data_IF_236641494242
#
_entry.id   IF_236641494242
#
_cell.length_a   1.000
_cell.length_b   1.000
_cell.length_c   1.000
_cell.angle_alpha   90.00
_cell.angle_beta   90.00
_cell.angle_gamma   90.00
#
_symmetry.space_group_name_H-M   'P 1'
#
loop_
_entity.id
_entity.type
_entity.pdbx_description
1 polymer ?
#
# COMPACT_ATOMS: atom_id res chain seq x y z
N UNK A 1 2.89 22.04 -11.14
CA UNK A 1 2.13 21.23 -11.48
C UNK A 1 0.59 20.99 -10.17
N UNK A 2 1.13 20.33 -9.11
CA UNK A 2 0.55 19.47 -8.49
C UNK A 2 -0.14 20.41 -7.42
N UNK A 3 0.18 21.83 -7.13
CA UNK A 3 0.11 22.88 -6.64
C UNK A 3 -1.30 23.55 -7.69
N UNK A 4 -1.50 23.40 -8.51
CA UNK A 4 -2.55 24.28 -9.07
C UNK A 4 -3.28 23.25 -9.66
N UNK A 5 -3.37 21.65 -9.63
CA UNK A 5 -4.17 21.29 -10.05
C UNK A 5 -5.85 20.90 -9.47
N UNK A 6 -6.28 20.96 -8.03
CA UNK A 6 -7.32 21.76 -7.83
C UNK A 6 -7.94 22.73 -8.24
N UNK A 7 -7.89 23.93 -9.61
CA UNK A 7 -8.40 24.12 -10.06
C UNK A 7 -8.51 23.82 -11.68
N UNK A 8 -8.38 22.65 -11.88
CA UNK A 8 -8.10 22.35 -13.19
C UNK A 8 -9.56 20.84 -13.11
N UNK A 9 -10.01 20.24 -11.97
CA UNK A 9 -10.90 19.14 -11.84
C UNK A 9 -11.30 18.61 -10.72
N UNK A 10 -12.53 18.26 -10.55
CA UNK A 10 -12.69 17.74 -9.09
C UNK A 10 -12.39 16.67 -8.04
N UNK A 11 -12.03 15.82 -9.32
CA UNK A 11 -10.65 14.89 -9.37
C UNK A 11 -9.46 15.24 -9.00
N UNK A 12 -8.55 16.07 -9.01
CA UNK A 12 -7.29 16.33 -8.66
C UNK A 12 -7.29 17.06 -7.55
N UNK A 13 -8.69 18.19 -7.33
CA UNK A 13 -9.36 18.94 -5.76
C UNK A 13 -9.31 18.08 -4.97
N UNK A 14 -9.57 16.90 -4.81
CA UNK A 14 -9.91 15.41 -4.05
C UNK A 14 -8.45 14.79 -3.62
N UNK A 15 -8.06 14.31 -5.07
CA UNK A 15 -6.56 14.17 -4.96
C UNK A 15 -5.35 15.12 -4.07
N UNK A 16 -5.64 16.27 -3.80
CA UNK A 16 -4.42 16.54 -3.27
C UNK A 16 -4.97 16.96 -1.46
N UNK A 17 -6.50 17.74 -1.42
CA UNK A 17 -6.78 17.87 -0.51
C UNK A 17 -7.40 16.68 0.44
N UNK A 18 -7.68 15.92 0.07
CA UNK A 18 -7.33 14.31 0.98
C UNK A 18 -6.27 13.98 1.60
N UNK A 19 -5.24 14.33 0.83
CA UNK A 19 -3.65 13.92 1.28
C UNK A 19 -3.33 14.82 2.27
N UNK A 20 -3.64 16.12 2.65
CA UNK A 20 -3.41 16.96 3.57
C UNK A 20 -4.11 16.20 4.74
N UNK A 21 -4.81 16.24 4.62
CA UNK A 21 -5.79 15.42 6.20
C UNK A 21 -4.99 14.15 7.02
N UNK A 22 -4.60 13.66 5.86
CA UNK A 22 -4.12 11.80 5.95
C UNK A 22 -3.35 11.77 7.99
N UNK A 23 -2.32 12.92 8.09
CA UNK A 23 -1.13 12.93 9.26
C UNK A 23 -2.50 12.75 10.88
N UNK A 24 -3.50 14.27 10.77
CA UNK A 24 -4.15 14.41 11.25
C UNK A 24 -5.28 13.46 11.65
N UNK A 25 -5.78 12.56 10.31
CA UNK A 25 -7.23 11.56 10.61
C UNK A 25 -6.09 10.33 11.37
N UNK A 26 -4.98 10.20 10.80
CA UNK A 26 -3.98 8.41 11.52
C UNK A 26 -3.83 9.03 12.93
N UNK A 27 -3.59 10.48 13.42
CA UNK A 27 -3.71 11.01 14.96
C UNK A 27 -4.62 11.04 15.51
N UNK A 28 -5.44 11.38 14.82
CA UNK A 28 -7.07 10.84 15.55
C UNK A 28 -7.61 9.66 16.14
N UNK A 29 -7.27 8.94 15.10
CA UNK A 29 -7.51 7.55 14.88
C UNK A 29 -6.42 6.05 15.59
N UNK A 30 -5.44 6.70 15.78
CA UNK A 30 -4.98 5.63 16.39
C UNK A 30 -3.89 5.76 17.85
N UNK A 31 -4.31 5.02 18.39
CA UNK A 31 -3.35 5.29 19.83
C UNK A 31 -1.91 5.17 20.21
N UNK A 32 -0.88 5.15 20.34
CA UNK A 32 0.47 4.79 20.47
C UNK A 32 0.64 2.68 20.87
N UNK A 33 -0.43 2.90 21.69
CA UNK A 33 -0.67 1.32 22.13
C UNK A 33 -1.10 0.76 20.76
N UNK A 34 -1.73 0.88 20.35
CA UNK A 34 -2.57 0.32 18.95
C UNK A 34 -1.52 -0.51 18.22
N UNK A 35 -1.69 -2.03 17.84
CA UNK A 35 -1.55 -2.99 16.88
C UNK A 35 -2.01 -2.53 15.56
N UNK A 36 -1.39 -2.50 14.66
CA UNK A 36 -2.36 -2.82 13.33
C UNK A 36 -1.64 -3.48 12.15
N UNK A 37 -2.55 -3.67 11.36
CA UNK A 37 -2.06 -4.06 9.81
C UNK A 37 -2.30 -2.79 8.64
N UNK A 38 -1.40 -3.20 7.77
CA UNK A 38 -1.74 -2.04 6.63
C UNK A 38 -1.84 -2.46 5.43
N UNK A 39 -3.50 -2.84 4.65
CA UNK A 39 -3.17 -2.81 3.94
C UNK A 39 -3.46 -1.72 2.24
N UNK A 40 -2.55 -1.71 1.37
CA UNK A 40 -2.62 -0.41 0.58
C UNK A 40 -3.15 -1.13 -0.82
N UNK A 41 -4.05 -0.41 -1.19
CA UNK A 41 -4.87 -0.51 -2.67
C UNK A 41 -5.00 0.35 -3.58
N UNK A 42 -4.41 0.74 -4.41
CA UNK A 42 -4.28 2.08 -5.15
C UNK A 42 -6.00 2.58 -5.54
N UNK A 43 -6.76 1.16 -5.67
CA UNK A 43 -7.72 1.65 -6.53
C UNK A 43 -9.30 0.77 -5.74
N UNK A 44 -10.55 0.74 -6.01
CA UNK A 44 -11.49 0.49 -5.59
C UNK A 44 -11.87 -1.35 -6.12
N UNK A 45 -11.03 -1.08 -7.58
CA UNK A 45 -10.80 -2.67 -7.46
C UNK A 45 -10.30 -3.71 -7.31
N UNK A 46 -9.04 -2.76 -6.41
CA UNK A 46 -8.17 -3.90 -6.04
C UNK A 46 -8.47 -3.81 -4.44
N UNK A 47 -8.86 -2.61 -3.93
CA UNK A 47 -9.72 -3.17 -2.67
C UNK A 47 -10.61 -3.96 -2.78
N UNK A 48 -11.44 -4.42 -3.82
CA UNK A 48 -12.35 -5.67 -3.62
C UNK A 48 -11.69 -7.00 -3.73
N UNK A 49 -10.57 -6.75 -4.51
CA UNK A 49 -9.69 -8.27 -4.38
C UNK A 49 -9.75 -8.16 -2.69
N UNK A 50 -9.11 -7.29 -2.15
CA UNK A 50 -8.22 -7.31 -0.98
C UNK A 50 -9.78 -7.28 -0.14
N UNK A 51 -10.55 -7.08 -0.28
CA UNK A 51 -11.82 -7.82 0.96
C UNK A 51 -11.90 -9.29 1.82
N UNK A 52 -11.67 -9.92 0.93
CA UNK A 52 -11.54 -11.35 1.64
C UNK A 52 -10.75 -11.53 2.63
N UNK A 53 -9.24 -11.26 2.27
CA UNK A 53 -8.56 -11.32 2.62
C UNK A 53 -8.16 -9.99 3.72
N UNK A 54 -8.85 -8.97 3.61
CA UNK A 54 -9.49 -7.66 5.35
C UNK A 54 -10.11 -8.32 5.87
N UNK A 55 -11.55 -9.10 5.50
CA UNK A 55 -12.28 -9.39 6.72
C UNK A 55 -11.54 -10.62 7.55
N UNK A 56 -10.87 -12.37 6.41
CA UNK A 56 -9.94 -12.88 7.11
C UNK A 56 -9.03 -12.38 8.13
N UNK A 57 -8.21 -11.33 7.68
CA UNK A 57 -7.27 -10.70 8.76
C UNK A 57 -7.83 -9.94 10.49
N UNK A 58 -9.31 -9.66 10.03
CA UNK A 58 -9.94 -8.50 11.28
C UNK A 58 -10.14 -10.43 12.04
N UNK A 59 -11.08 -11.10 11.50
CA UNK A 59 -10.87 -12.46 12.49
C UNK A 59 -10.45 -12.83 12.75
N UNK A 60 -8.57 -13.34 12.00
CA UNK A 60 -7.52 -13.92 13.23
C UNK A 60 -6.56 -13.01 13.92
N UNK A 61 -7.16 -12.01 14.19
CA UNK A 61 -6.01 -10.67 14.90
C UNK A 61 -6.91 -9.43 15.18
N UNK A 62 -8.30 -9.79 15.95
CA UNK A 62 -8.95 -8.79 16.54
C UNK A 62 -8.32 -8.10 17.26
N UNK A 63 -7.72 -8.14 17.98
CA UNK A 63 -6.67 -6.63 18.41
C UNK A 63 -5.59 -6.23 17.83
N UNK A 64 -5.58 -6.24 16.82
CA UNK A 64 -5.11 -5.09 15.10
C UNK A 64 -5.91 -4.01 14.67
N UNK A 65 -5.86 -2.92 14.59
CA UNK A 65 -6.17 -2.17 14.03
C UNK A 65 -6.24 -2.12 12.25
N UNK A 66 -7.32 -2.46 11.69
CA UNK A 66 -7.18 -2.64 10.14
C UNK A 66 -6.97 -1.36 9.57
N UNK A 67 -5.77 -1.00 8.99
CA UNK A 67 -5.48 0.64 8.36
C UNK A 67 -5.81 0.21 6.80
N UNK A 68 -6.73 0.82 6.27
CA UNK A 68 -6.40 0.88 4.33
C UNK A 68 -6.11 2.39 3.93
N UNK A 69 -5.28 2.31 3.09
CA UNK A 69 -4.43 3.32 2.41
C UNK A 69 -5.02 3.16 0.62
N UNK A 70 -5.83 4.09 0.21
CA UNK A 70 -5.88 4.06 -1.25
C UNK A 70 -4.70 5.16 -1.77
N UNK A 71 -4.56 5.26 -3.23
CA UNK A 71 -4.36 6.03 -4.05
C UNK A 71 -5.17 7.48 -4.60
N UNK A 72 -5.92 6.60 -5.44
CA UNK A 72 -7.06 7.02 -6.38
C UNK A 72 -8.63 7.59 -5.51
N UNK A 73 -8.74 8.81 -5.92
CA UNK A 73 -9.79 9.39 -5.43
C UNK A 73 -11.48 8.34 -5.31
N UNK A 74 -11.55 7.75 -6.62
CA UNK A 74 -12.29 6.70 -6.53
C UNK A 74 -12.44 5.49 -5.64
N UNK A 75 -11.20 4.82 -5.39
CA UNK A 75 -11.36 4.34 -4.41
C UNK A 75 -11.78 4.93 -3.03
N UNK A 76 -10.88 5.86 -2.43
CA UNK A 76 -11.34 6.58 -1.45
C UNK A 76 -12.78 6.92 -1.06
N UNK A 77 -12.99 7.40 -1.99
CA UNK A 77 -14.80 8.22 -1.60
C UNK A 77 -15.84 7.73 -1.74
N UNK A 78 -15.53 6.51 -2.18
CA UNK A 78 -16.73 5.02 -2.19
C UNK A 78 -16.22 4.39 -0.69
N UNK A 79 -14.89 4.05 -0.22
CA UNK A 79 -14.83 3.54 0.85
C UNK A 79 -14.34 4.24 1.93
N UNK A 80 -14.09 5.22 2.28
CA UNK A 80 -13.86 6.33 3.29
C UNK A 80 -14.74 6.39 5.12
N UNK A 81 -16.31 5.48 4.63
CA UNK A 81 -16.89 5.32 5.87
C UNK A 81 -17.27 3.76 5.53
N UNK A 82 -16.42 2.59 5.40
CA UNK A 82 -16.37 1.51 5.58
C UNK A 82 -16.27 0.96 6.84
N UNK A 83 -17.13 0.49 7.24
CA UNK A 83 -17.29 -0.46 8.92
C UNK A 83 -16.07 -1.73 8.75
N UNK A 84 -15.52 -1.99 7.75
CA UNK A 84 -14.34 -3.31 7.51
C UNK A 84 -12.99 -2.90 8.26
N UNK A 85 -13.15 -1.29 8.11
CA UNK A 85 -11.57 -0.94 8.76
C UNK A 85 -11.59 -0.09 9.81
N UNK A 86 -10.54 0.14 10.50
CA UNK A 86 -10.72 1.11 11.33
C UNK A 86 -10.56 2.36 11.10
N UNK A 87 -9.22 3.01 10.41
CA UNK A 87 -9.12 3.68 9.49
C UNK A 87 -9.01 3.80 8.04
N UNK A 88 -9.31 4.29 7.42
CA UNK A 88 -9.23 3.94 5.90
C UNK A 88 -8.65 5.79 5.42
N UNK A 89 -7.79 6.10 4.81
CA UNK A 89 -7.21 7.03 4.03
C UNK A 89 -6.45 7.09 3.00
N UNK A 90 -6.44 8.30 2.42
CA UNK A 90 -5.24 8.05 1.27
C UNK A 90 -3.44 7.95 1.36
N UNK A 91 -3.01 7.41 0.73
CA UNK A 91 -1.65 6.92 0.82
C UNK A 91 -1.07 8.49 0.50
N UNK A 92 -0.80 9.17 1.53
CA UNK A 92 0.80 10.29 1.19
C UNK A 92 1.61 9.95 -0.08
N UNK A 93 2.19 11.15 -0.83
CA UNK A 93 2.99 10.70 -1.76
C UNK A 93 3.82 10.33 -1.53
N UNK A 94 4.65 9.58 -2.25
CA UNK A 94 5.97 8.72 -2.00
C UNK A 94 7.36 9.62 -2.21
N UNK A 95 7.41 9.87 -0.94
CA UNK A 95 8.38 10.94 -0.07
C UNK A 95 9.31 10.02 0.61
N UNK A 96 10.48 10.56 0.72
CA UNK A 96 11.10 9.46 2.39
C UNK A 96 10.76 10.04 3.35
N UNK A 97 10.04 11.49 3.35
CA UNK A 97 9.86 12.40 4.60
C UNK A 97 8.47 11.23 4.81
N UNK A 98 7.15 11.85 4.26
CA UNK A 98 5.89 11.11 3.96
C UNK A 98 5.65 9.37 4.30
N UNK A 99 6.49 8.69 3.58
CA UNK A 99 7.07 7.09 3.92
C UNK A 99 7.22 7.09 5.64
N UNK A 100 7.90 7.59 6.04
CA UNK A 100 9.13 7.71 7.16
C UNK A 100 7.91 7.97 7.97
N UNK A 101 6.96 9.31 7.90
CA UNK A 101 5.93 9.70 9.24
C UNK A 101 4.72 8.87 9.07
N UNK A 102 4.39 8.17 7.74
CA UNK A 102 3.49 7.37 7.79
C UNK A 102 3.29 6.09 8.67
N UNK A 103 4.50 5.63 8.54
CA UNK A 103 5.30 4.25 8.82
C UNK A 103 5.17 4.69 10.66
N UNK A 104 6.21 5.61 11.11
CA UNK A 104 6.19 5.84 12.31
C UNK A 104 4.62 6.06 13.38
N UNK A 105 3.73 6.80 12.55
CA UNK A 105 2.34 6.85 13.18
C UNK A 105 1.34 5.35 12.89
N UNK A 106 1.62 4.71 12.02
CA UNK A 106 0.56 3.62 11.70
C UNK A 106 1.12 2.54 12.36
N UNK A 107 2.76 2.01 12.57
CA UNK A 107 3.52 1.45 13.24
C UNK A 107 2.94 -0.42 12.98
N UNK A 108 3.19 -0.69 11.33
CA UNK A 108 1.99 -1.45 10.82
C UNK A 108 3.18 -2.91 11.92
N UNK A 109 2.28 -4.04 12.07
CA UNK A 109 3.30 -5.43 12.13
C UNK A 109 3.14 -6.34 10.97
N UNK A 110 2.27 -6.22 10.18
CA UNK A 110 2.50 -6.56 8.90
C UNK A 110 1.73 -5.42 7.90
N UNK A 111 2.89 -5.52 6.40
CA UNK A 111 1.87 -4.19 5.35
C UNK A 111 1.64 -5.54 4.40
N UNK A 112 0.11 -5.05 3.36
CA UNK A 112 0.13 -6.24 2.79
C UNK A 112 -0.05 -5.13 1.48
N UNK A 113 -0.32 -4.98 0.49
CA UNK A 113 0.20 -4.40 -1.05
C UNK A 113 -0.72 -5.38 -1.97
N UNK A 114 -1.78 -4.92 -2.26
CA UNK A 114 -2.74 -5.53 -3.32
C UNK A 114 -2.35 -5.26 -4.98
N UNK A 115 -1.64 -6.23 -5.40
CA UNK A 115 -1.84 -6.06 -6.88
C UNK A 115 -0.37 -5.46 -7.52
N UNK A 116 -0.16 -4.32 -8.07
CA UNK A 116 0.89 -3.36 -8.86
C UNK A 116 1.35 -2.56 -7.94
N UNK A 117 1.27 -2.73 -6.75
CA UNK A 117 1.64 -1.26 -5.85
C UNK A 117 2.96 -1.53 -5.91
N UNK A 118 3.85 -0.61 -5.93
CA UNK A 118 5.52 -0.64 -5.67
C UNK A 118 6.37 0.71 -5.28
N UNK A 119 5.45 1.38 -4.20
CA UNK A 119 6.10 2.61 -3.55
C UNK A 119 7.67 2.40 -3.00
N UNK A 120 8.70 2.79 -3.59
CA UNK A 120 9.97 2.54 -3.29
C UNK A 120 10.07 3.22 -1.97
N UNK A 121 9.58 4.35 -1.31
CA UNK A 121 10.28 5.08 -0.13
C UNK A 121 9.30 4.22 0.74
N UNK A 122 8.46 3.55 0.45
CA UNK A 122 7.26 2.77 2.01
C UNK A 122 8.08 1.67 1.67
N UNK A 123 8.19 1.41 0.57
CA UNK A 123 8.83 -0.18 0.67
C UNK A 123 10.27 -0.48 1.52
N UNK A 124 11.13 0.80 1.35
CA UNK A 124 12.36 0.84 2.08
C UNK A 124 12.31 1.00 3.42
N UNK A 125 10.98 2.51 3.74
CA UNK A 125 10.99 2.68 4.86
C UNK A 125 10.82 1.13 6.63
N UNK A 126 10.15 0.21 5.32
CA UNK A 126 9.27 -1.06 5.74
C UNK A 126 10.52 -1.93 6.31
N UNK A 127 11.64 -2.27 5.18
CA UNK A 127 12.47 -3.35 5.23
C UNK A 127 13.34 -2.67 6.44
N UNK A 128 13.60 -1.29 6.49
CA UNK A 128 14.73 -0.81 7.16
C UNK A 128 14.01 -1.07 8.74
N UNK A 129 12.74 -0.56 8.98
CA UNK A 129 11.98 -1.23 10.35
C UNK A 129 11.88 -2.68 10.61
N UNK A 130 12.60 -3.75 9.48
CA UNK A 130 11.80 -5.01 9.73
C UNK A 130 10.55 -5.78 9.46
N UNK A 131 9.32 -4.64 8.99
CA UNK A 131 8.47 -5.03 9.19
C UNK A 131 7.84 -5.76 8.04
N UNK A 132 7.21 -7.30 8.30
CA UNK A 132 7.20 -8.21 7.16
C UNK A 132 6.26 -7.17 6.60
N UNK A 133 6.07 -7.88 5.05
CA UNK A 133 5.40 -6.63 4.07
C UNK A 133 5.55 -7.90 2.94
N UNK A 134 3.99 -8.14 2.45
CA UNK A 134 3.76 -8.57 1.25
C UNK A 134 2.97 -8.14 0.25
N UNK A 135 3.15 -8.83 -1.24
CA UNK A 135 2.16 -8.87 -2.16
C UNK A 135 1.50 -9.79 -2.20
N UNK A 136 0.24 -9.32 -2.69
CA UNK A 136 -1.13 -10.21 -3.06
C UNK A 136 -1.38 -9.88 -4.53
N UNK A 137 -1.98 -10.86 -4.75
CA UNK A 137 -2.39 -10.95 -6.49
C UNK A 137 -1.99 -10.09 -7.57
N UNK A 138 -0.54 -10.55 -6.53
CA UNK A 138 0.58 -9.84 -7.94
C UNK A 138 0.37 -10.52 -9.56
N UNK A 139 0.47 -10.24 -10.40
CA UNK A 139 0.50 -10.47 -12.05
C UNK A 139 1.93 -9.37 -12.43
N UNK A 140 2.76 -10.31 -13.06
CA UNK A 140 3.86 -9.45 -13.73
C UNK A 140 4.12 -10.07 -14.76
N UNK A 141 5.05 -9.27 -16.13
CA UNK A 141 5.21 -9.55 -18.02
C UNK A 141 6.37 -9.27 -17.89
N UNK A 142 7.06 -9.45 -18.64
CA UNK A 142 8.25 -9.68 -19.31
C UNK A 142 8.26 -8.22 -19.56
N UNK A 143 7.69 -7.33 -20.35
CA UNK A 143 7.66 -5.87 -20.20
C UNK A 143 7.81 -5.24 -19.22
N UNK A 144 7.65 -5.56 -18.05
CA UNK A 144 8.01 -4.71 -16.65
C UNK A 144 9.74 -4.17 -16.62
N UNK A 145 9.27 -3.03 -15.97
CA UNK A 145 10.70 -2.32 -15.91
C UNK A 145 11.77 -3.31 -14.91
N UNK A 146 11.36 -4.52 -14.15
CA UNK A 146 11.71 -5.28 -12.79
C UNK A 146 12.84 -6.35 -13.87
N UNK A 147 12.54 -7.06 -15.26
CA UNK A 147 12.82 -8.17 -15.71
C UNK A 147 13.89 -7.18 -16.63
N UNK A 148 14.03 -5.80 -17.00
CA UNK A 148 15.04 -5.39 -17.79
C UNK A 148 16.78 -5.23 -17.16
N UNK A 149 17.43 -4.98 -17.92
CA UNK A 149 18.65 -4.85 -18.17
C UNK A 149 18.81 -3.37 -16.67
N UNK A 150 18.14 -2.50 -17.12
CA UNK A 150 18.37 -1.06 -16.38
C UNK A 150 17.53 -1.27 -15.34
N UNK A 151 16.57 -2.08 -15.01
CA UNK A 151 15.33 -2.46 -13.61
C UNK A 151 16.30 -2.64 -12.61
N UNK A 152 17.58 -2.25 -12.36
CA UNK A 152 17.93 -2.91 -10.97
C UNK A 152 18.03 -1.74 -9.37
N UNK A 153 17.46 -0.73 -9.77
CA UNK A 153 16.94 0.30 -8.80
C UNK A 153 15.35 -0.49 -8.42
N UNK A 154 14.69 -0.94 -9.54
CA UNK A 154 13.05 -1.22 -9.43
C UNK A 154 12.96 -2.81 -8.27
N UNK A 155 14.10 -3.43 -8.80
CA UNK A 155 14.52 -4.74 -8.31
C UNK A 155 14.62 -4.64 -6.75
N UNK A 156 15.43 -3.57 -6.52
CA UNK A 156 15.57 -3.79 -5.18
C UNK A 156 14.40 -3.47 -4.58
N UNK A 157 13.06 -2.62 -5.36
CA UNK A 157 11.84 -2.27 -3.99
C UNK A 157 10.96 -3.57 -4.08
N UNK A 158 11.06 -4.83 -4.83
CA UNK A 158 10.35 -6.26 -5.14
C UNK A 158 11.65 -6.63 -3.89
N UNK A 159 12.73 -6.37 -4.16
CA UNK A 159 13.25 -7.53 -2.53
C UNK A 159 12.84 -6.71 -1.15
N UNK A 160 12.12 -5.69 -0.76
CA UNK A 160 11.40 -5.54 -0.21
C UNK A 160 10.34 -6.08 0.41
N UNK A 161 9.66 -6.74 -0.28
CA UNK A 161 8.92 -8.08 -0.08
C UNK A 161 9.40 -9.22 0.86
N UNK A 162 8.47 -9.58 1.62
CA UNK A 162 8.73 -11.00 2.02
C UNK A 162 8.42 -12.36 1.55
N UNK A 163 7.18 -11.64 0.77
CA UNK A 163 6.40 -12.98 -0.27
C UNK A 163 5.59 -12.01 -1.12
N UNK A 164 5.25 -13.46 -2.10
CA UNK A 164 4.38 -12.83 -3.37
C UNK A 164 3.54 -13.92 -3.38
N UNK A 165 2.18 -13.39 -3.30
CA UNK A 165 0.83 -14.64 -3.88
C UNK A 165 1.02 -13.77 -5.41
N UNK A 166 1.06 -14.71 -6.02
CA UNK A 166 0.89 -13.95 -7.44
C UNK A 166 -0.47 -14.77 -8.48
N UNK A 167 -1.02 -14.21 -9.06
CA UNK A 167 -1.97 -14.41 -9.74
C UNK A 167 -1.88 -15.95 -10.99
N UNK A 168 -0.51 -16.29 -11.57
CA UNK A 168 -0.69 -17.48 -12.28
C UNK A 168 1.20 -17.66 -12.16
N UNK A 169 1.31 -18.64 -12.90
CA UNK A 169 2.80 -19.46 -13.15
C UNK A 169 3.77 -18.53 -13.74
N UNK A 170 3.64 -18.10 -15.24
CA UNK A 170 4.26 -16.96 -15.53
C UNK A 170 4.81 -15.86 -14.16
N UNK A 171 4.27 -15.37 -13.99
CA UNK A 171 4.83 -14.36 -12.90
C UNK A 171 5.53 -14.68 -11.66
N UNK A 172 5.38 -15.86 -11.55
CA UNK A 172 6.40 -16.88 -10.13
C UNK A 172 7.17 -17.31 -11.31
N UNK A 173 7.24 -17.87 -12.44
CA UNK A 173 8.68 -18.05 -13.29
C UNK A 173 9.47 -16.53 -13.62
N UNK A 174 8.76 -16.08 -13.84
CA UNK A 174 9.42 -14.09 -13.62
C UNK A 174 10.38 -13.59 -12.41
N UNK A 175 9.22 -13.60 -11.15
CA UNK A 175 10.05 -13.45 -10.01
C UNK A 175 11.18 -14.51 -9.29
N UNK A 176 11.00 -15.83 -9.87
CA UNK A 176 12.00 -16.58 -9.74
C UNK A 176 13.56 -16.22 -10.53
N UNK A 177 13.05 -15.55 -11.69
CA UNK A 177 14.43 -15.42 -12.56
C UNK A 177 15.43 -14.41 -11.90
N UNK A 178 14.74 -13.30 -10.82
CA UNK A 178 15.50 -12.37 -10.47
C UNK A 178 15.54 -12.75 -9.07
N UNK A 179 15.16 -13.99 -8.52
CA UNK A 179 15.80 -14.34 -7.63
C UNK A 179 14.76 -13.61 -6.27
N UNK A 180 13.79 -13.12 -6.57
CA UNK A 180 12.39 -13.03 -5.23
C UNK A 180 12.02 -14.20 -4.57
N UNK A 181 11.86 -13.66 -3.36
CA UNK A 181 11.10 -15.20 -2.60
C UNK A 181 9.89 -15.52 -3.00
N UNK A 182 9.35 -16.80 -3.13
CA UNK A 182 7.52 -16.68 -3.25
C UNK A 182 7.02 -17.22 -2.39
#
# INVERSE_FOLDING_TARGET
>A
LILLAPFFSNKMSLFVRGRKLVIDTLKNKLEESDKSIWFHCASLGEYEQGVPIIKKTKEEFPDHKIIVTFFSPSGFEVKKNNTLTDCTVYLPLDTPKNAKTFIDLVKPSLAIFIKYEFWPNYLFELKKKKIPTILVSGLFREEQIFFKIYGAFMRKTLNCFNHFFVQDETSKELLKSINCLL
#
